data_IF_635762756039
#
_entry.id   IF_635762756039
#
_cell.length_a   1.000
_cell.length_b   1.000
_cell.length_c   1.000
_cell.angle_alpha   90.00
_cell.angle_beta   90.00
_cell.angle_gamma   90.00
#
_symmetry.space_group_name_H-M   'P 1'
#
loop_
_entity.id
_entity.type
_entity.pdbx_description
1 polymer ?
#
# COMPACT_ATOMS: atom_id res chain seq x y z
N UNK A 1 -1.16 15.45 -5.49
CA UNK A 1 -0.31 15.18 -4.79
C UNK A 1 1.04 14.58 -5.45
N UNK A 2 1.72 14.98 -5.31
CA UNK A 2 3.09 14.92 -5.76
C UNK A 2 3.15 12.94 -6.20
N UNK A 3 2.89 12.52 -5.55
CA UNK A 3 2.61 10.95 -5.85
C UNK A 3 2.26 10.62 -6.73
N UNK A 4 0.63 10.65 -6.56
CA UNK A 4 0.11 10.46 -7.47
C UNK A 4 0.92 11.22 -9.33
N UNK A 5 1.14 12.04 -9.05
CA UNK A 5 1.86 12.61 -10.35
C UNK A 5 3.03 11.77 -10.99
N UNK A 6 4.27 11.60 -9.65
CA UNK A 6 5.05 10.83 -10.13
C UNK A 6 4.57 9.30 -10.04
N UNK A 7 3.23 8.51 -10.03
CA UNK A 7 2.76 7.31 -10.25
C UNK A 7 2.54 7.93 -11.77
N UNK A 8 2.10 8.44 -12.03
CA UNK A 8 1.71 8.42 -13.88
C UNK A 8 2.83 8.57 -14.73
N UNK A 9 3.53 9.44 -14.26
CA UNK A 9 4.92 9.84 -15.37
C UNK A 9 5.63 7.99 -15.32
N UNK A 10 5.52 7.64 -14.29
CA UNK A 10 6.25 6.04 -14.67
C UNK A 10 5.10 5.33 -15.52
N UNK A 11 3.81 5.36 -15.46
CA UNK A 11 3.21 4.78 -16.59
C UNK A 11 3.41 4.83 -17.88
N UNK A 12 3.43 6.44 -18.09
CA UNK A 12 4.02 6.99 -19.53
C UNK A 12 5.57 6.49 -19.95
N UNK A 13 6.98 6.20 -18.86
CA UNK A 13 7.81 6.00 -19.28
C UNK A 13 7.45 4.44 -19.38
N UNK A 14 6.66 3.54 -18.96
CA UNK A 14 6.65 2.35 -19.30
C UNK A 14 6.13 2.47 -20.61
N UNK A 15 5.31 2.94 -21.09
CA UNK A 15 5.30 2.85 -22.52
C UNK A 15 6.19 2.85 -23.49
N UNK A 16 7.50 3.51 -22.96
CA UNK A 16 7.85 4.33 -24.07
C UNK A 16 9.90 3.57 -24.01
N UNK A 17 9.52 2.76 -22.58
CA UNK A 17 10.90 2.23 -22.11
C UNK A 17 10.59 0.42 -22.84
N UNK A 18 10.00 -0.13 -22.57
CA UNK A 18 9.30 -1.88 -22.66
C UNK A 18 9.23 -2.22 -22.01
N UNK A 19 9.11 -1.42 -20.14
CA UNK A 19 9.16 -1.99 -18.92
C UNK A 19 7.71 -2.48 -18.77
N UNK A 20 8.06 -3.93 -18.13
CA UNK A 20 6.97 -5.16 -17.64
C UNK A 20 5.82 -4.54 -17.39
N UNK A 21 5.99 -3.57 -16.33
CA UNK A 21 5.08 -3.58 -14.94
C UNK A 21 5.49 -2.13 -14.43
N UNK A 22 4.88 -2.01 -13.25
CA UNK A 22 4.95 -1.20 -12.42
C UNK A 22 5.06 -1.45 -10.82
N UNK A 23 4.75 -0.99 -10.03
CA UNK A 23 4.91 -1.10 -8.35
C UNK A 23 4.28 0.29 -7.74
N UNK A 24 3.27 0.18 -7.16
CA UNK A 24 2.78 1.74 -6.79
C UNK A 24 3.54 2.31 -5.22
N UNK A 25 3.67 2.77 -4.78
CA UNK A 25 3.75 3.76 -3.60
C UNK A 25 2.66 3.20 -2.52
N UNK A 26 2.91 2.78 -1.04
CA UNK A 26 1.98 2.03 -0.27
C UNK A 26 1.34 3.41 -0.07
N UNK A 27 -0.05 2.72 0.18
CA UNK A 27 -1.10 3.34 0.64
C UNK A 27 -2.23 2.63 1.20
N UNK A 28 -3.35 2.85 1.92
CA UNK A 28 -4.00 2.58 3.39
C UNK A 28 -5.20 2.16 2.62
N UNK A 29 -6.11 2.92 1.78
CA UNK A 29 -6.90 2.67 1.21
C UNK A 29 -7.13 2.35 -0.06
N UNK A 30 -7.86 1.33 -0.27
CA UNK A 30 -7.90 0.72 -1.91
C UNK A 30 -8.45 1.41 -2.76
N UNK A 31 -9.27 2.03 -2.45
CA UNK A 31 -9.83 3.63 -3.48
C UNK A 31 -8.19 4.00 -4.22
N UNK A 32 -7.63 4.53 -3.35
CA UNK A 32 -6.53 5.17 -3.69
C UNK A 32 -5.99 4.84 -5.28
N UNK A 33 -5.67 2.87 -4.94
CA UNK A 33 -5.01 2.34 -5.76
C UNK A 33 -6.28 2.00 -7.29
N UNK A 34 -7.67 2.07 -6.95
CA UNK A 34 -8.43 1.50 -8.08
C UNK A 34 -8.88 3.03 -8.67
N UNK A 35 -8.62 4.18 -8.60
CA UNK A 35 -8.53 5.71 -8.68
C UNK A 35 -7.16 5.90 -9.87
N UNK A 36 -6.21 5.61 -9.19
CA UNK A 36 -4.85 5.81 -9.66
C UNK A 36 -4.64 4.63 -11.11
N UNK A 37 -5.36 3.18 -11.50
CA UNK A 37 -5.41 2.22 -12.12
C UNK A 37 -6.22 2.69 -12.83
N UNK A 38 -7.38 3.56 -12.87
CA UNK A 38 -8.43 4.22 -13.55
C UNK A 38 -7.80 5.33 -14.80
N UNK A 39 -7.55 5.64 -13.75
CA UNK A 39 -6.51 7.15 -14.50
C UNK A 39 -5.20 6.96 -15.34
N UNK A 40 -4.55 5.85 -14.88
CA UNK A 40 -3.87 5.23 -15.71
C UNK A 40 -4.00 4.49 -17.05
N UNK A 41 -5.17 3.58 -17.10
CA UNK A 41 -5.95 3.05 -18.35
C UNK A 41 -6.42 4.49 -19.29
N UNK A 42 -7.08 5.64 -18.42
CA UNK A 42 -7.78 6.76 -19.10
C UNK A 42 -6.33 7.28 -19.96
N UNK A 43 -5.08 6.95 -20.13
CA UNK A 43 -3.62 7.98 -20.58
C UNK A 43 -2.96 6.17 -21.33
N UNK A 44 -4.02 5.05 -21.43
CA UNK A 44 -3.35 4.39 -22.03
C UNK A 44 -2.89 3.48 -21.60
N UNK A 45 -2.34 3.43 -20.54
CA UNK A 45 -1.09 2.41 -19.82
C UNK A 45 -1.80 0.66 -19.58
N UNK A 46 -1.31 -0.05 -19.69
CA UNK A 46 -1.82 -1.02 -20.34
C UNK A 46 -1.61 -1.91 -19.16
N UNK A 47 0.13 -2.07 -18.74
CA UNK A 47 0.66 -3.02 -18.46
C UNK A 47 0.33 -3.20 -16.68
N UNK A 48 0.94 -3.98 -16.27
CA UNK A 48 -0.07 -4.29 -14.69
C UNK A 48 0.90 -3.40 -13.37
N UNK A 49 0.09 -3.23 -12.98
CA UNK A 49 0.81 -2.21 -12.29
C UNK A 49 0.61 -2.75 -10.44
N UNK A 50 1.05 -3.44 -9.78
CA UNK A 50 1.13 -4.03 -8.55
C UNK A 50 1.15 -3.09 -7.58
N UNK A 51 0.11 -3.14 -6.39
CA UNK A 51 -0.08 -2.10 -5.48
C UNK A 51 0.73 -2.75 -4.66
N UNK A 52 1.39 -1.57 -3.79
CA UNK A 52 2.35 -1.63 -2.96
C UNK A 52 1.81 -1.70 -1.60
N UNK A 53 1.75 -2.10 0.01
CA UNK A 53 1.80 -1.89 0.67
C UNK A 53 2.78 -2.05 1.90
N UNK A 54 2.79 -1.60 3.15
CA UNK A 54 3.42 -1.81 3.80
C UNK A 54 2.65 -1.86 5.34
N UNK A 55 3.78 -2.95 5.87
CA UNK A 55 3.17 -3.78 7.21
C UNK A 55 3.20 -2.99 8.38
N UNK A 56 2.38 -2.81 9.35
CA UNK A 56 3.45 -1.82 10.43
C UNK A 56 2.86 -2.25 11.79
N UNK A 57 3.87 -2.58 12.51
CA UNK A 57 3.77 -2.75 13.88
C UNK A 57 3.98 -2.40 15.31
N UNK A 58 3.89 -0.92 14.67
CA UNK A 58 3.57 0.34 15.38
C UNK A 58 3.02 1.63 15.08
N UNK A 59 3.14 2.58 16.16
CA UNK A 59 2.35 3.93 15.09
C UNK A 59 3.61 4.72 14.75
N UNK A 60 5.06 4.80 15.83
CA UNK A 60 5.97 5.23 15.44
C UNK A 60 6.70 5.08 14.12
N UNK A 61 6.78 3.81 13.73
CA UNK A 61 7.34 3.42 12.43
C UNK A 61 6.46 3.97 11.64
N UNK A 62 5.19 3.62 11.49
CA UNK A 62 4.11 4.22 10.73
C UNK A 62 4.29 5.54 10.26
N UNK A 63 4.50 6.17 11.22
CA UNK A 63 4.62 8.12 11.13
C UNK A 63 5.85 8.41 10.77
N UNK A 64 6.64 7.71 10.66
CA UNK A 64 8.17 7.61 9.97
C UNK A 64 8.49 7.60 9.19
N UNK A 65 7.67 6.47 8.09
CA UNK A 65 7.88 6.33 7.00
C UNK A 65 7.33 6.90 6.14
N UNK A 66 5.63 7.14 6.87
CA UNK A 66 4.50 8.05 5.93
C UNK A 66 5.16 9.36 5.43
N UNK A 67 6.11 10.00 7.09
CA UNK A 67 6.74 11.39 6.34
C UNK A 67 7.79 11.05 5.60
N UNK A 68 8.55 10.32 5.41
CA UNK A 68 9.48 9.91 4.67
C UNK A 68 9.23 9.93 3.41
N UNK A 69 8.35 9.15 3.17
CA UNK A 69 7.88 9.06 1.53
C UNK A 69 6.49 10.07 1.13
N UNK A 70 6.34 10.97 1.79
CA UNK A 70 5.45 11.93 1.54
C UNK A 70 4.19 11.23 1.47
N UNK A 71 3.76 9.92 2.15
CA UNK A 71 2.23 9.69 1.89
C UNK A 71 1.74 10.18 2.96
N UNK A 72 0.54 10.47 3.08
CA UNK A 72 -0.60 10.69 4.34
C UNK A 72 -1.57 9.52 4.40
N UNK A 73 -1.39 9.63 6.30
CA UNK A 73 -2.34 8.75 6.59
C UNK A 73 -3.75 9.51 6.89
N UNK A 74 -4.49 8.07 6.83
CA UNK A 74 -5.97 8.20 7.00
C UNK A 74 -6.14 8.67 8.19
N UNK A 75 -7.08 9.44 8.61
CA UNK A 75 -7.39 10.07 9.80
C UNK A 75 -8.25 9.14 10.68
N UNK A 76 -9.03 8.10 10.12
CA UNK A 76 -9.69 7.26 11.03
C UNK A 76 -8.70 6.11 11.11
N UNK A 77 -7.06 6.07 10.85
CA UNK A 77 -6.40 4.88 10.70
C UNK A 77 -5.92 5.41 11.86
N UNK A 78 -5.49 6.60 12.24
CA UNK A 78 -4.96 7.37 13.08
C UNK A 78 -5.50 7.49 14.78
N UNK A 79 -7.17 7.54 14.38
CA UNK A 79 -7.51 7.39 15.35
C UNK A 79 -7.77 6.19 15.92
N UNK A 80 -7.83 5.49 15.04
CA UNK A 80 -7.87 3.69 15.55
C UNK A 80 -6.47 3.52 15.97
N UNK A 81 -5.94 3.76 15.72
CA UNK A 81 -4.52 3.67 16.68
C UNK A 81 -4.03 4.34 17.93
N UNK A 82 -4.34 5.45 17.95
CA UNK A 82 -4.66 6.36 18.85
C UNK A 82 -5.50 5.76 20.25
N UNK A 83 -6.77 4.72 19.94
CA UNK A 83 -7.53 4.41 20.73
C UNK A 83 -6.84 3.45 21.46
N UNK A 84 -5.93 2.69 20.89
CA UNK A 84 -4.88 1.17 21.61
C UNK A 84 -3.58 1.98 22.86
N UNK A 85 -3.79 1.45 24.01
CA UNK A 85 -2.21 1.83 24.52
C UNK A 85 -1.36 1.07 24.76
N UNK A 86 -1.11 0.01 24.52
CA UNK A 86 -0.36 -1.19 24.51
C UNK A 86 -0.22 -0.91 22.97
N UNK A 87 1.48 -1.48 23.03
CA UNK A 87 1.85 -1.57 21.56
C UNK A 87 1.76 -2.99 20.94
N UNK A 88 1.31 -3.97 21.92
CA UNK A 88 1.05 -5.21 20.96
C UNK A 88 -0.58 -5.04 20.45
N UNK A 89 -1.50 -4.21 21.27
CA UNK A 89 -2.40 -4.06 20.72
C UNK A 89 -2.31 -2.99 18.98
N UNK A 90 -1.37 -2.47 19.01
CA UNK A 90 -0.97 -1.87 17.72
C UNK A 90 -0.63 -2.35 16.94
N UNK A 91 0.36 -3.32 16.94
CA UNK A 91 1.01 -4.24 16.03
C UNK A 91 -0.17 -5.56 15.60
N UNK A 92 -0.92 -6.19 16.65
CA UNK A 92 -2.44 -6.73 16.31
C UNK A 92 -3.08 -5.97 15.33
N UNK A 93 -3.54 -4.65 15.72
CA UNK A 93 -4.56 -3.71 14.75
C UNK A 93 -3.76 -3.65 13.29
N UNK A 94 -2.61 -3.11 13.27
CA UNK A 94 -1.84 -3.28 12.01
C UNK A 94 -2.22 -4.27 10.83
N UNK A 95 -1.56 -5.68 11.66
CA UNK A 95 -1.82 -6.79 10.40
C UNK A 95 -2.78 -7.05 10.12
N UNK A 96 -4.02 -7.09 10.89
CA UNK A 96 -5.36 -7.16 10.82
C UNK A 96 -5.72 -6.00 9.83
N UNK A 97 -5.72 -4.82 9.82
CA UNK A 97 -5.61 -3.84 8.85
C UNK A 97 -5.03 -3.77 7.42
N UNK A 98 -3.77 -4.42 7.25
CA UNK A 98 -3.21 -4.38 6.31
C UNK A 98 -3.92 -5.97 5.58
N UNK A 99 -3.93 -6.74 6.23
CA UNK A 99 -4.57 -8.18 5.65
C UNK A 99 -5.97 -7.85 5.47
N UNK A 100 -7.04 -6.90 5.69
CA UNK A 100 -8.19 -5.84 4.90
C UNK A 100 -7.91 -5.86 3.76
N UNK A 101 -6.92 -5.19 3.83
CA UNK A 101 -6.31 -4.42 3.06
C UNK A 101 -5.91 -5.27 1.45
N UNK A 102 -5.25 -6.04 1.91
CA UNK A 102 -4.09 -7.12 0.90
C UNK A 102 -5.73 -7.97 0.21
N UNK A 103 -6.57 -8.01 0.99
CA UNK A 103 -7.51 -9.53 0.86
C UNK A 103 -8.43 -8.50 0.09
N UNK A 104 -8.60 -7.07 -0.22
CA UNK A 104 -9.75 -6.92 -0.95
C UNK A 104 -8.97 -6.10 -2.01
N UNK A 105 -8.06 -5.93 -2.29
CA UNK A 105 -7.20 -5.76 -3.47
C UNK A 105 -7.10 -7.42 -4.13
N UNK A 106 -6.58 -8.34 -3.53
CA UNK A 106 -7.10 -9.93 -3.81
C UNK A 106 -7.99 -10.41 -4.64
N UNK A 107 -9.31 -9.37 -3.82
CA UNK A 107 -10.79 -9.87 -4.43
C UNK A 107 -10.94 -9.00 -5.65
N UNK A 108 -10.36 -8.24 -5.75
CA UNK A 108 -10.49 -7.38 -7.09
C UNK A 108 -9.19 -7.61 -7.96
N UNK A 109 -8.50 -8.75 -8.00
CA UNK A 109 -7.99 -9.23 -9.43
C UNK A 109 -6.72 -8.39 -9.73
N UNK A 110 -6.17 -7.91 -8.32
CA UNK A 110 -4.93 -7.35 -8.59
C UNK A 110 -3.57 -8.26 -9.42
N UNK A 111 -2.65 -8.07 -9.85
CA UNK A 111 -1.46 -8.61 -10.38
C UNK A 111 -1.05 -9.55 -9.27
N UNK A 112 -0.95 -8.70 -8.06
CA UNK A 112 0.14 -9.41 -7.40
C UNK A 112 0.01 -8.28 -5.76
N UNK A 113 1.07 -8.79 -5.06
CA UNK A 113 1.27 -7.77 -3.83
C UNK A 113 2.49 -7.33 -3.53
N UNK A 114 2.77 -5.90 -3.47
CA UNK A 114 4.24 -5.71 -3.15
C UNK A 114 4.47 -4.97 -1.73
N UNK A 115 5.12 -5.94 -0.53
CA UNK A 115 5.43 -5.62 0.65
C UNK A 115 6.35 -5.05 0.80
N UNK A 116 6.42 -3.84 1.49
CA UNK A 116 7.36 -3.08 1.76
C UNK A 116 7.92 -3.62 3.36
N UNK A 117 8.51 -4.76 3.56
CA UNK A 117 9.07 -5.08 4.56
C UNK A 117 9.65 -4.55 5.44
N UNK A 118 10.57 -3.67 5.04
CA UNK A 118 11.64 -2.97 5.72
C UNK A 118 12.68 -3.53 6.33
N UNK A 119 12.93 -5.23 5.67
CA UNK A 119 13.90 -6.32 6.05
C UNK A 119 13.53 -7.07 7.77
N UNK A 120 12.12 -6.78 8.14
CA UNK A 120 11.27 -7.53 8.99
C UNK A 120 10.36 -7.90 8.34
N UNK A 121 10.71 -9.57 9.03
CA UNK A 121 9.75 -10.75 8.58
C UNK A 121 8.20 -10.90 8.71
N UNK A 122 8.26 -10.45 10.46
CA UNK A 122 7.39 -11.05 11.32
C UNK A 122 5.82 -10.17 10.47
N UNK A 123 5.78 -9.28 10.51
CA UNK A 123 4.47 -8.19 10.04
C UNK A 123 3.94 -8.69 9.30
N UNK A 124 4.70 -9.08 8.12
CA UNK A 124 4.35 -9.47 6.51
C UNK A 124 3.92 -11.29 6.45
N UNK A 125 4.80 -11.92 7.26
CA UNK A 125 4.48 -13.32 7.64
C UNK A 125 3.28 -13.42 8.17
N UNK A 126 3.07 -12.92 9.41
CA UNK A 126 1.59 -13.06 10.02
C UNK A 126 0.19 -12.69 9.15
N UNK A 127 0.48 -11.84 8.02
CA UNK A 127 -0.45 -10.80 7.73
C UNK A 127 -0.86 -12.07 6.41
N UNK A 128 0.31 -12.56 5.58
CA UNK A 128 0.32 -13.86 4.86
C UNK A 128 -0.56 -14.61 5.03
N UNK A 129 -0.12 -14.91 6.66
CA UNK A 129 -0.71 -16.46 6.67
C UNK A 129 -2.39 -16.50 7.69
N UNK A 130 -2.71 -14.69 7.45
CA UNK A 130 -4.15 -15.19 7.54
C UNK A 130 -4.70 -14.39 6.18
N UNK A 131 -4.49 -14.50 5.18
CA UNK A 131 -4.84 -14.70 4.16
C UNK A 131 -5.56 -15.61 3.49
N UNK A 132 -6.78 -15.66 2.95
CA UNK A 132 -7.64 -17.03 2.48
C UNK A 132 -7.05 -17.64 1.02
#
# INVERSE_FOLDING_TARGET
PTSSRRQRQMCIRDRSRDVKGAITQFFFKPEAYFDFIDKCANLGCTKPITPGVLPFSSKKELEIMSKKCGVELPKDLIEDINGYKDERDVKKFGEMYITSLVQELLDNGVPGIHFYTLNKLEPTKNIINLLN
#
